data_IF_958535473782
#
_entry.id   IF_958535473782
#
_cell.length_a   1.000
_cell.length_b   1.000
_cell.length_c   1.000
_cell.angle_alpha   90.00
_cell.angle_beta   90.00
_cell.angle_gamma   90.00
#
_symmetry.space_group_name_H-M   'P 1'
#
loop_
_entity.id
_entity.type
_entity.pdbx_description
1 polymer ?
#
# COMPACT_ATOMS: atom_id res chain seq x y z
N UNK A 1 -8.60 2.30 11.43
CA UNK A 1 -8.27 3.49 11.01
C UNK A 1 -8.54 3.90 9.71
N UNK A 2 -8.79 2.86 8.35
CA UNK A 2 -10.07 3.27 7.35
C UNK A 2 -10.91 2.04 7.00
N UNK A 3 -11.32 1.27 7.87
CA UNK A 3 -12.47 0.02 7.55
C UNK A 3 -12.48 -0.70 6.44
N UNK A 4 -11.59 -0.36 5.80
CA UNK A 4 -11.63 -0.60 4.32
C UNK A 4 -10.69 -2.35 4.04
N UNK A 5 -11.25 -2.89 3.52
CA UNK A 5 -10.84 -4.24 2.83
C UNK A 5 -9.07 -3.77 1.82
N UNK A 6 -8.02 -4.98 2.48
CA UNK A 6 -6.63 -4.72 2.17
C UNK A 6 -6.48 -4.57 0.16
N UNK A 7 -7.96 -5.39 -0.28
CA UNK A 7 -7.98 -5.86 -2.09
C UNK A 7 -9.49 -5.19 -1.81
N UNK A 8 -9.83 -4.53 -2.76
CA UNK A 8 -11.03 -4.07 -3.33
C UNK A 8 -11.50 -5.05 -4.89
N UNK A 9 -12.33 -5.40 -4.77
CA UNK A 9 -13.10 -6.54 -5.94
C UNK A 9 -14.75 -5.97 -6.16
N UNK A 10 -14.60 -4.63 -5.80
CA UNK A 10 -16.05 -4.79 -6.59
C UNK A 10 -15.55 -4.08 -7.51
N UNK A 11 -16.86 -4.31 -8.79
CA UNK A 11 -16.55 -3.84 -10.09
C UNK A 11 -16.51 -2.65 -10.25
N UNK A 12 -16.93 -1.77 -9.94
CA UNK A 12 -16.84 -0.38 -9.62
C UNK A 12 -15.55 0.38 -9.57
N UNK A 13 -14.91 -0.25 -8.32
CA UNK A 13 -13.40 -0.30 -8.06
C UNK A 13 -12.72 -0.77 -9.23
N UNK A 14 -11.69 -0.21 -9.98
CA UNK A 14 -10.70 -0.93 -10.69
C UNK A 14 -10.01 -1.50 -9.36
N UNK A 15 -9.53 -3.02 -9.81
CA UNK A 15 -8.71 -3.86 -8.68
C UNK A 15 -7.84 -2.80 -7.58
N UNK A 16 -7.81 -2.14 -6.56
CA UNK A 16 -6.86 -0.89 -6.11
C UNK A 16 -6.72 -1.71 -4.65
N UNK A 17 -5.13 -2.03 -4.74
CA UNK A 17 -4.97 -1.98 -3.06
C UNK A 17 -5.35 -0.65 -2.43
N UNK A 18 -5.95 -1.09 -1.09
CA UNK A 18 -5.57 -0.01 -0.06
C UNK A 18 -4.42 1.02 0.40
N UNK A 19 -3.49 0.29 0.03
CA UNK A 19 -1.53 0.72 0.31
C UNK A 19 -1.45 1.30 -1.45
N UNK A 20 -1.82 1.26 -2.06
CA UNK A 20 -2.56 2.26 -3.10
C UNK A 20 -3.24 3.45 -3.37
N UNK A 21 -4.06 3.43 -2.89
CA UNK A 21 -4.72 4.69 -2.62
C UNK A 21 -5.25 5.15 -1.54
N UNK A 22 -4.31 4.83 -0.13
CA UNK A 22 -4.01 5.20 1.03
C UNK A 22 -2.84 6.40 0.97
N UNK A 23 -1.62 5.91 -0.08
CA UNK A 23 -0.35 6.48 -1.04
C UNK A 23 -0.77 7.69 -1.60
N UNK A 24 -2.05 7.80 -2.29
CA UNK A 24 -2.36 8.82 -2.98
C UNK A 24 -2.75 9.88 -2.51
N UNK A 25 -3.78 9.14 -1.23
CA UNK A 25 -4.12 10.47 -0.54
C UNK A 25 -3.35 11.39 0.33
N UNK A 26 -2.32 10.45 0.74
CA UNK A 26 -1.41 11.25 1.35
C UNK A 26 -0.55 12.12 0.58
N UNK A 27 0.21 11.58 -0.52
CA UNK A 27 0.51 12.39 -1.41
C UNK A 27 -0.04 14.23 -2.30
N UNK A 28 -1.41 13.44 -1.86
CA UNK A 28 -2.62 14.66 -2.11
C UNK A 28 -2.44 16.14 -1.00
N UNK A 29 -2.29 15.27 0.31
CA UNK A 29 -2.56 16.01 1.27
C UNK A 29 -3.81 15.98 2.01
N UNK A 30 -4.34 14.93 1.76
CA UNK A 30 -5.99 14.01 2.06
C UNK A 30 -5.58 12.92 3.15
N UNK A 31 -4.36 13.11 4.11
CA UNK A 31 -4.48 11.61 5.01
C UNK A 31 -5.27 11.53 5.75
N UNK A 32 -6.70 12.42 6.21
CA UNK A 32 -7.45 12.39 6.61
C UNK A 32 -8.55 11.89 6.40
N UNK A 33 -8.73 11.72 5.11
CA UNK A 33 -9.71 10.68 4.09
C UNK A 33 -9.51 9.75 4.57
N UNK A 34 -8.27 8.96 4.92
CA UNK A 34 -7.47 7.48 4.72
C UNK A 34 -8.24 7.01 5.89
N UNK A 35 -8.88 7.79 6.97
CA UNK A 35 -9.61 7.68 8.38
C UNK A 35 -11.06 7.56 7.68
N UNK A 36 -11.81 6.29 8.90
CA UNK A 36 -12.77 5.92 9.32
C UNK A 36 -13.83 6.82 9.60
N UNK A 37 -14.68 7.04 9.27
CA UNK A 37 -15.98 7.65 9.84
C UNK A 37 -16.17 7.46 11.30
N UNK A 38 -15.60 6.85 11.64
CA UNK A 38 -16.32 6.68 13.27
C UNK A 38 -14.91 6.61 14.14
N UNK A 39 -13.57 7.07 13.12
CA UNK A 39 -12.37 8.10 13.47
C UNK A 39 -12.44 9.38 13.57
N UNK A 40 -13.25 9.93 12.39
CA UNK A 40 -13.76 10.87 12.10
C UNK A 40 -14.48 12.02 13.37
N UNK A 41 -16.07 11.14 13.65
CA UNK A 41 -16.69 11.69 14.26
C UNK A 41 -16.31 12.22 15.46
N UNK A 42 -16.64 13.77 16.09
CA UNK A 42 -16.92 14.49 17.11
C UNK A 42 -17.50 13.60 18.04
N UNK A 43 -17.37 13.11 18.93
CA UNK A 43 -17.97 13.24 20.54
C UNK A 43 -18.61 14.76 21.15
N UNK A 44 -19.86 14.62 20.97
CA UNK A 44 -21.03 15.28 21.87
C UNK A 44 -20.58 16.18 22.74
N UNK A 45 -19.78 15.41 23.34
CA UNK A 45 -18.96 15.96 24.43
C UNK A 45 -17.52 16.69 24.84
N UNK A 46 -17.53 17.76 23.53
CA UNK A 46 -16.48 18.50 22.79
C UNK A 46 -15.17 18.03 23.11
N UNK A 47 -14.87 16.43 22.84
CA UNK A 47 -13.53 16.36 23.27
C UNK A 47 -12.93 16.11 21.65
N UNK A 48 -11.89 16.65 21.88
CA UNK A 48 -11.18 17.08 20.52
C UNK A 48 -10.66 15.58 19.55
N UNK A 49 -11.15 15.46 18.62
CA UNK A 49 -11.17 14.17 17.28
C UNK A 49 -9.97 13.57 17.52
N UNK A 50 -9.62 12.24 17.85
CA UNK A 50 -8.27 11.36 17.54
C UNK A 50 -7.28 12.20 16.61
N UNK A 51 -8.02 12.71 15.18
CA UNK A 51 -7.61 12.90 13.92
C UNK A 51 -5.93 13.16 14.07
N UNK A 52 -5.50 14.12 14.77
CA UNK A 52 -4.17 14.59 14.40
C UNK A 52 -3.12 13.40 15.09
N UNK A 53 -3.42 12.58 16.01
CA UNK A 53 -2.70 11.29 16.30
C UNK A 53 -3.19 10.54 14.88
N UNK A 54 -4.00 9.85 14.93
CA UNK A 54 -4.30 8.96 14.02
C UNK A 54 -4.20 9.31 12.58
N UNK A 55 -3.50 10.58 11.74
CA UNK A 55 -2.95 10.85 10.83
C UNK A 55 -1.27 10.40 10.82
N UNK A 56 -0.73 10.43 11.97
CA UNK A 56 0.93 9.83 12.51
C UNK A 56 0.83 8.39 12.06
N UNK A 57 -0.59 7.33 12.73
CA UNK A 57 -0.43 5.95 12.21
C UNK A 57 -0.63 5.59 10.49
N UNK A 58 -1.75 6.44 10.18
CA UNK A 58 -2.20 6.31 8.47
C UNK A 58 -0.50 6.65 7.64
N UNK A 59 0.49 7.67 8.00
CA UNK A 59 1.94 8.21 6.91
C UNK A 59 2.62 6.58 7.73
N UNK A 60 2.72 6.34 9.17
CA UNK A 60 3.99 5.42 9.36
C UNK A 60 3.49 3.62 9.09
N UNK A 61 2.29 3.45 8.54
CA UNK A 61 1.41 2.39 7.95
C UNK A 61 1.90 2.31 7.05
N UNK A 62 1.73 3.74 5.90
CA UNK A 62 2.37 3.54 4.57
C UNK A 62 3.89 2.79 4.38
N UNK A 63 4.58 4.30 5.30
CA UNK A 63 5.83 3.60 5.45
C UNK A 63 6.60 2.26 5.48
N UNK A 64 5.83 1.40 6.52
CA UNK A 64 5.82 0.29 6.66
C UNK A 64 4.78 -0.29 5.28
N UNK A 65 4.28 -0.27 4.26
CA UNK A 65 3.57 -0.89 3.63
C UNK A 65 4.24 -0.60 1.70
N UNK A 66 5.62 0.32 2.03
CA UNK A 66 6.21 0.62 0.82
C UNK A 66 6.16 -0.37 -0.08
N UNK A 67 6.16 -0.05 -1.34
CA UNK A 67 6.84 -1.17 -2.32
C UNK A 67 8.33 -1.41 -2.22
N UNK A 68 8.87 -0.58 -2.36
CA UNK A 68 10.33 -0.67 -2.11
C UNK A 68 11.00 -1.11 -0.72
N UNK A 69 11.79 -2.18 -0.44
CA UNK A 69 11.92 -3.04 1.37
C UNK A 69 12.93 -2.20 1.93
N UNK A 70 14.00 -1.37 1.05
CA UNK A 70 15.06 -0.59 1.62
C UNK A 70 14.62 0.43 1.72
N UNK A 71 13.27 0.83 2.03
CA UNK A 71 12.70 2.08 2.30
C UNK A 71 11.73 2.08 3.26
N UNK A 72 11.33 0.97 3.68
CA UNK A 72 10.77 0.30 4.68
C UNK A 72 11.68 0.34 5.76
N UNK A 73 11.04 1.34 7.72
CA UNK A 73 11.44 1.52 8.28
C UNK A 73 11.42 -0.19 9.12
N UNK A 74 12.61 -0.51 9.90
CA UNK A 74 12.63 -1.40 11.01
C UNK A 74 11.43 -1.35 11.79
N UNK A 75 11.35 -2.48 12.61
CA UNK A 75 9.69 -2.62 13.48
C UNK A 75 10.39 -1.44 14.75
N UNK A 76 11.40 -1.35 15.31
CA UNK A 76 11.74 -0.74 16.26
C UNK A 76 11.48 0.88 15.80
N UNK A 77 11.94 1.45 14.89
CA UNK A 77 11.64 2.24 14.27
C UNK A 77 10.30 2.89 14.30
N UNK A 78 9.41 2.48 13.60
CA UNK A 78 8.37 2.33 13.37
C UNK A 78 7.61 2.36 14.68
N UNK A 79 7.80 1.40 15.50
CA UNK A 79 7.00 1.42 17.02
C UNK A 79 7.94 3.21 17.90
N UNK A 80 8.76 3.45 17.77
CA UNK A 80 9.19 5.11 17.96
C UNK A 80 8.50 5.82 17.51
N UNK A 81 8.31 6.11 16.15
CA UNK A 81 7.36 6.76 15.66
C UNK A 81 5.58 6.33 15.20
N UNK A 82 5.01 5.44 16.53
CA UNK A 82 3.67 5.15 16.71
C UNK A 82 3.97 5.81 18.60
N UNK A 83 5.11 5.79 19.13
CA UNK A 83 4.97 6.11 20.53
C UNK A 83 5.22 7.51 20.77
N UNK A 84 5.67 8.54 20.08
CA UNK A 84 6.16 9.50 20.32
C UNK A 84 7.47 10.30 20.03
N UNK A 85 8.48 8.96 20.28
CA UNK A 85 9.96 8.90 20.45
C UNK A 85 11.05 10.13 18.74
N UNK A 86 10.16 9.61 17.99
CA UNK A 86 10.81 9.91 17.08
C UNK A 86 9.49 10.73 16.00
N UNK A 87 9.66 11.26 15.03
CA UNK A 87 9.37 11.88 13.81
C UNK A 87 9.11 11.10 12.85
N UNK A 88 7.69 11.26 12.01
CA UNK A 88 7.54 10.24 11.16
C UNK A 88 8.33 10.76 9.97
N UNK A 89 9.08 10.64 9.18
CA UNK A 89 9.73 10.91 7.82
C UNK A 89 9.02 11.02 6.30
N UNK A 90 9.32 11.84 6.02
CA UNK A 90 8.44 11.96 4.44
C UNK A 90 8.21 10.81 3.89
N UNK A 91 7.19 10.74 3.09
CA UNK A 91 6.72 9.73 2.44
C UNK A 91 7.78 9.46 1.10
N UNK A 92 8.07 8.49 0.70
CA UNK A 92 9.24 8.38 -0.10
C UNK A 92 7.99 8.22 -1.63
N UNK A 93 8.64 8.98 -2.85
CA UNK A 93 7.67 8.29 -4.08
C UNK A 93 7.69 7.15 -4.45
N UNK A 94 6.63 6.71 -4.97
CA UNK A 94 6.89 5.46 -5.54
C UNK A 94 7.39 5.08 -6.61
N UNK A 95 8.28 4.58 -7.21
CA UNK A 95 8.95 4.07 -8.37
C UNK A 95 7.52 3.49 -9.50
N UNK A 96 7.40 4.59 -10.70
CA UNK A 96 6.17 4.77 -11.63
C UNK A 96 6.15 2.74 -11.89
N UNK A 97 5.05 2.32 -11.97
CA UNK A 97 4.70 1.00 -12.54
C UNK A 97 4.84 0.74 -13.58
N UNK A 98 5.93 -0.16 -13.97
CA UNK A 98 6.70 -0.85 -15.35
C UNK A 98 5.49 -1.22 -16.20
N UNK A 99 4.49 -2.13 -15.66
CA UNK A 99 2.99 -2.14 -16.85
C UNK A 99 1.94 -1.14 -16.77
N UNK A 100 1.88 0.23 -17.17
CA UNK A 100 1.20 0.60 -18.24
C UNK A 100 1.85 0.18 -19.38
N UNK A 101 1.30 -0.79 -19.78
CA UNK A 101 1.10 -1.39 -21.12
C UNK A 101 -0.20 -2.20 -20.61
N UNK A 102 -1.24 -1.34 -21.48
CA UNK A 102 -2.94 -1.79 -21.18
C UNK A 102 -2.81 -3.31 -21.76
N UNK A 103 -2.89 -4.90 -21.30
CA UNK A 103 -3.42 -5.95 -22.03
C UNK A 103 -5.13 -6.28 -21.63
N UNK A 104 -5.58 -5.23 -21.42
CA UNK A 104 -7.37 -5.68 -21.72
C UNK A 104 -7.46 -5.88 -22.94
N UNK A 105 -6.63 -7.34 -23.58
CA UNK A 105 -6.95 -7.52 -25.01
C UNK A 105 -7.87 -8.79 -24.52
N UNK A 106 -9.06 -9.12 -25.24
CA UNK A 106 -9.87 -10.31 -24.82
C UNK A 106 -9.28 -11.43 -23.96
N UNK A 107 -9.57 -12.46 -23.62
CA UNK A 107 -9.93 -13.81 -23.90
C UNK A 107 -9.04 -14.72 -22.98
N UNK A 108 -9.65 -14.98 -21.43
CA UNK A 108 -9.32 -15.77 -21.10
C UNK A 108 -7.57 -16.98 -21.32
N UNK A 109 -6.77 -16.88 -20.28
CA UNK A 109 -5.72 -17.53 -19.74
C UNK A 109 -5.18 -16.58 -18.24
N UNK A 110 -5.47 -17.63 -17.44
CA UNK A 110 -4.27 -17.62 -16.29
C UNK A 110 -3.06 -17.42 -16.54
N UNK A 111 -2.62 -16.43 -16.31
CA UNK A 111 -1.10 -16.46 -16.62
C UNK A 111 -0.27 -16.31 -15.43
N UNK A 112 -0.35 -17.63 -14.30
CA UNK A 112 1.27 -17.00 -13.13
C UNK A 112 2.05 -16.40 -14.20
N UNK A 113 3.16 -15.87 -13.06
CA UNK A 113 4.62 -15.83 -13.63
C UNK A 113 5.36 -15.08 -14.73
N UNK A 114 6.06 -13.91 -14.64
CA UNK A 114 7.06 -13.48 -15.53
C UNK A 114 7.83 -13.34 -14.26
N UNK A 115 8.76 -13.94 -13.50
CA UNK A 115 9.67 -14.29 -12.86
C UNK A 115 10.92 -15.67 -13.09
N UNK A 116 10.67 -16.07 -13.91
CA UNK A 116 11.61 -16.78 -13.93
C UNK A 116 11.85 -16.99 -15.78
N UNK A 117 12.66 -16.49 -16.27
CA UNK A 117 13.55 -16.91 -17.90
C UNK A 117 15.00 -17.32 -17.20
N UNK A 118 14.76 -18.32 -16.65
CA UNK A 118 15.81 -19.46 -16.50
C UNK A 118 16.15 -19.73 -18.08
N UNK A 119 17.77 -19.99 -18.22
CA UNK A 119 18.09 -20.68 -19.63
C UNK A 119 17.96 -21.79 -19.66
N UNK A 120 17.31 -22.14 -21.25
CA UNK A 120 17.04 -23.01 -21.58
C UNK A 120 17.49 -24.21 -21.66
N UNK A 121 17.26 -25.32 -21.00
CA UNK A 121 18.02 -26.43 -20.85
C UNK A 121 16.66 -27.64 -21.62
N UNK A 122 18.07 -28.07 -22.98
CA UNK A 122 17.16 -28.77 -24.13
C UNK A 122 17.05 -30.37 -23.47
N UNK A 123 16.04 -30.78 -22.82
CA UNK A 123 15.96 -32.13 -22.67
C UNK A 123 15.81 -33.31 -23.42
N UNK A 124 16.65 -33.22 -24.60
CA UNK A 124 17.17 -33.92 -25.84
C UNK A 124 18.19 -34.90 -25.58
N UNK A 125 19.27 -34.63 -24.14
CA UNK A 125 20.40 -35.35 -23.86
C UNK A 125 20.31 -36.82 -22.95
N UNK A 126 19.56 -36.44 -22.40
CA UNK A 126 19.42 -37.40 -20.86
C UNK A 126 18.81 -39.17 -21.34
N UNK A 127 18.98 -39.52 -22.81
CA UNK A 127 18.77 -40.79 -22.76
C UNK A 127 20.01 -41.26 -23.92
N UNK A 128 21.13 -41.57 -22.60
CA UNK A 128 22.15 -42.77 -23.27
C UNK A 128 22.16 -43.59 -22.31
#
# INVERSE_FOLDING_TARGET
>A
MSGRRALDTSPESNLVLITDWAWTMIKTGRAEEVLDEALTRTDDDGRSSPKGIMERFVLVGVLCAHVMVALRPTILEALKMLEGDIDVTDIPDRPLPLARGSVFGDGNTFSASSALSGPCLNTGDMLR
#
